data_IF_651325953622
#
_entry.id   IF_651325953622
#
_cell.length_a   1.000
_cell.length_b   1.000
_cell.length_c   1.000
_cell.angle_alpha   90.00
_cell.angle_beta   90.00
_cell.angle_gamma   90.00
#
_symmetry.space_group_name_H-M   'P 1'
#
loop_
_entity.id
_entity.type
_entity.pdbx_description
1 polymer ?
#
# COMPACT_ATOMS: atom_id res chain seq x y z
N UNK A 1 16.17 14.95 20.96
CA UNK A 1 14.91 15.50 21.35
C UNK A 1 13.33 14.04 21.28
N UNK A 2 13.04 14.35 22.76
CA UNK A 2 11.62 13.57 23.25
C UNK A 2 10.65 14.37 23.51
N UNK A 3 9.55 14.34 23.61
CA UNK A 3 8.10 14.64 24.14
C UNK A 3 7.27 13.35 24.36
N UNK A 4 7.04 13.38 25.77
CA UNK A 4 6.84 12.75 27.01
C UNK A 4 7.14 10.80 26.48
N UNK A 5 8.38 10.91 26.16
CA UNK A 5 8.77 9.83 25.86
C UNK A 5 9.30 9.21 24.54
N UNK A 6 8.40 9.63 23.60
CA UNK A 6 8.47 9.45 22.13
C UNK A 6 8.85 10.58 21.41
N UNK A 7 9.83 9.78 20.54
CA UNK A 7 11.02 10.95 19.87
C UNK A 7 10.15 11.66 19.01
N UNK A 8 10.59 12.53 18.44
CA UNK A 8 10.01 14.10 17.49
C UNK A 8 10.22 13.06 16.11
N UNK A 9 10.99 12.93 15.70
CA UNK A 9 11.33 11.67 14.50
C UNK A 9 9.82 11.37 14.09
N UNK A 10 10.02 10.22 15.12
CA UNK A 10 8.35 9.34 15.01
C UNK A 10 7.09 9.95 15.14
N UNK A 11 7.02 11.23 15.59
CA UNK A 11 5.53 11.98 15.94
C UNK A 11 5.65 12.40 14.16
N UNK A 12 6.73 13.15 13.44
CA UNK A 12 6.57 13.88 12.17
C UNK A 12 6.48 12.54 11.47
N UNK A 13 7.33 11.13 11.42
CA UNK A 13 6.32 10.00 10.56
C UNK A 13 5.37 9.93 10.45
N UNK A 14 4.61 9.58 12.12
CA UNK A 14 2.80 9.22 12.01
C UNK A 14 2.28 10.83 10.90
N UNK A 15 2.66 11.64 11.02
CA UNK A 15 2.22 13.40 10.48
C UNK A 15 1.90 12.63 9.54
N UNK A 16 3.64 12.32 8.54
CA UNK A 16 3.48 12.06 7.24
C UNK A 16 2.81 10.96 6.87
N UNK A 17 2.62 10.14 7.60
CA UNK A 17 1.86 8.89 7.09
C UNK A 17 0.90 9.54 6.81
N UNK A 18 -0.29 9.91 8.08
CA UNK A 18 -1.40 10.34 7.30
C UNK A 18 -1.68 11.33 6.29
N UNK A 19 -0.64 12.25 6.24
CA UNK A 19 -0.58 12.90 4.90
C UNK A 19 -1.07 12.37 3.59
N UNK A 20 0.33 11.21 3.75
CA UNK A 20 0.07 9.91 2.73
C UNK A 20 -0.68 9.69 2.46
N UNK A 21 -1.51 8.81 3.42
CA UNK A 21 -3.07 8.74 3.29
C UNK A 21 -3.96 9.29 2.38
N UNK A 22 -3.96 10.45 3.08
CA UNK A 22 -4.79 11.24 2.77
C UNK A 22 -4.39 11.40 0.93
N UNK A 23 -3.13 11.51 0.77
CA UNK A 23 -2.95 12.35 -0.76
C UNK A 23 -3.57 10.65 -1.68
N UNK A 24 -3.26 9.74 -1.06
CA UNK A 24 -3.53 8.62 -1.98
C UNK A 24 -5.18 8.11 -2.13
N UNK A 25 -6.07 8.62 -0.86
CA UNK A 25 -7.39 8.67 -1.12
C UNK A 25 -7.88 9.61 -2.21
N UNK A 26 -6.90 10.68 -2.15
CA UNK A 26 -7.53 11.96 -3.35
C UNK A 26 -7.02 11.97 -4.76
N UNK A 27 -6.25 10.78 -4.60
CA UNK A 27 -5.51 10.59 -6.26
C UNK A 27 -6.10 9.36 -6.48
N UNK A 28 -6.97 8.51 -6.08
CA UNK A 28 -8.03 7.11 -6.52
C UNK A 28 -8.57 7.06 -8.29
N UNK A 29 -8.26 7.99 -8.75
CA UNK A 29 -8.87 7.83 -9.99
C UNK A 29 -7.39 7.99 -11.16
N UNK A 30 -6.14 8.09 -10.81
CA UNK A 30 -5.02 8.68 -11.11
C UNK A 30 -4.37 6.67 -11.14
N UNK A 31 -3.34 7.33 -12.25
CA UNK A 31 -2.71 5.58 -12.59
C UNK A 31 -1.85 5.53 -11.48
N UNK A 32 -1.35 3.95 -11.05
CA UNK A 32 -0.52 3.18 -10.18
C UNK A 32 0.74 3.47 -11.44
N UNK A 33 1.09 4.45 -11.80
CA UNK A 33 2.66 4.45 -12.00
C UNK A 33 4.04 4.42 -11.30
N UNK A 34 5.04 4.85 -12.23
CA UNK A 34 6.38 5.24 -11.34
C UNK A 34 6.15 6.60 -10.45
N UNK A 35 5.67 7.18 -11.76
CA UNK A 35 5.31 8.84 -10.93
C UNK A 35 4.16 8.96 -9.63
N UNK A 36 3.74 7.94 -9.39
CA UNK A 36 2.43 8.00 -8.27
C UNK A 36 3.25 7.92 -7.19
N UNK A 37 3.99 6.37 -7.30
CA UNK A 37 4.72 6.17 -6.68
C UNK A 37 6.00 6.46 -6.10
N UNK A 38 6.12 7.50 -6.77
CA UNK A 38 7.58 8.52 -6.29
C UNK A 38 6.85 9.64 -5.00
N UNK A 39 5.39 10.38 -5.95
CA UNK A 39 4.73 11.44 -4.96
C UNK A 39 4.56 10.24 -3.51
N UNK A 40 4.04 9.40 -3.63
CA UNK A 40 3.86 8.68 -2.11
C UNK A 40 5.33 9.07 -1.73
N UNK A 41 6.37 8.07 -1.91
CA UNK A 41 7.16 8.39 -0.82
C UNK A 41 7.60 9.77 -0.65
N UNK A 42 7.68 11.01 -1.31
CA UNK A 42 7.37 12.15 -1.11
C UNK A 42 6.79 12.30 0.02
N UNK A 43 5.54 11.93 0.01
CA UNK A 43 4.61 12.17 1.27
C UNK A 43 4.83 11.84 2.49
N UNK A 44 5.90 10.42 2.45
CA UNK A 44 6.15 9.69 3.57
C UNK A 44 7.12 10.08 4.34
N UNK A 45 8.09 10.77 3.18
CA UNK A 45 8.96 11.88 3.60
C UNK A 45 9.24 12.66 4.42
N UNK A 46 7.76 13.80 3.53
CA UNK A 46 7.50 15.21 4.15
C UNK A 46 9.21 15.48 3.83
N UNK A 47 8.82 17.19 4.65
CA UNK A 47 10.15 17.77 4.13
C UNK A 47 11.66 18.05 4.90
N UNK A 48 11.25 16.90 5.69
CA UNK A 48 12.71 16.72 6.85
C UNK A 48 13.05 15.30 7.03
N UNK A 49 11.97 14.12 7.11
CA UNK A 49 12.24 12.87 7.82
C UNK A 49 13.14 12.66 6.39
N UNK A 50 13.17 12.12 5.54
CA UNK A 50 13.96 11.32 4.23
C UNK A 50 14.83 12.18 3.43
N UNK A 51 15.82 12.32 3.12
CA UNK A 51 16.82 13.20 2.74
C UNK A 51 16.33 12.93 1.09
N UNK A 52 15.75 13.70 0.08
CA UNK A 52 15.69 13.35 -1.66
C UNK A 52 14.57 12.13 -1.31
N UNK A 53 13.13 12.47 -0.42
CA UNK A 53 12.28 11.86 -0.87
C UNK A 53 11.43 11.83 -2.28
N UNK A 54 11.18 10.37 -2.31
CA UNK A 54 10.28 10.52 -3.63
C UNK A 54 11.50 10.87 -4.87
N UNK A 55 13.01 10.51 -5.24
CA UNK A 55 14.01 9.81 -5.84
C UNK A 55 14.73 8.80 -5.77
N UNK A 56 14.69 7.93 -6.65
CA UNK A 56 15.36 7.05 -6.86
C UNK A 56 17.03 7.08 -5.93
N UNK A 57 17.28 6.50 -5.33
CA UNK A 57 18.58 6.23 -4.63
C UNK A 57 19.84 6.06 -5.67
N UNK A 58 20.43 7.15 -5.49
CA UNK A 58 21.61 6.74 -6.26
C UNK A 58 23.10 5.78 -5.25
N UNK A 59 22.66 5.05 -4.13
CA UNK A 59 23.78 4.09 -3.83
C UNK A 59 23.26 2.92 -3.16
N UNK A 60 23.98 2.38 -2.62
CA UNK A 60 23.61 1.15 -2.50
C UNK A 60 23.38 1.11 -0.92
N UNK A 61 22.21 0.43 -0.67
CA UNK A 61 21.29 0.06 0.83
C UNK A 61 21.85 -1.22 1.25
N UNK A 62 21.75 -1.88 2.21
CA UNK A 62 21.25 -2.97 3.05
C UNK A 62 20.15 -2.97 4.09
N UNK A 63 19.82 -4.50 3.68
CA UNK A 63 18.26 -4.90 4.48
C UNK A 63 18.79 -5.15 5.77
N UNK A 64 18.49 -4.89 6.77
CA UNK A 64 18.53 -5.79 8.41
C UNK A 64 17.62 -7.51 8.15
N UNK A 65 18.42 -8.22 8.81
CA UNK A 65 18.10 -9.26 8.98
C UNK A 65 18.11 -10.14 7.47
N UNK A 66 18.72 -10.05 6.48
CA UNK A 66 19.05 -10.45 5.79
C UNK A 66 20.46 -10.56 4.66
N UNK A 67 21.04 -11.67 4.18
CA UNK A 67 22.36 -11.14 3.26
C UNK A 67 22.22 -10.49 2.13
N UNK A 68 20.73 -10.76 1.62
CA UNK A 68 20.29 -10.10 0.27
C UNK A 68 20.63 -8.70 -0.10
N UNK A 69 20.55 -8.43 -1.16
CA UNK A 69 20.85 -6.58 -1.26
C UNK A 69 20.80 -6.48 -3.20
N UNK A 70 19.62 -5.30 -2.49
CA UNK A 70 18.78 -5.09 -4.02
C UNK A 70 19.85 -4.27 -5.05
N UNK A 71 19.49 -4.31 -6.16
CA UNK A 71 20.70 -3.80 -7.40
C UNK A 71 19.95 -2.55 -6.84
N UNK A 72 20.97 -1.33 -8.02
CA UNK A 72 20.69 -0.09 -8.12
C UNK A 72 19.12 0.31 -9.17
N UNK A 73 18.45 0.87 -8.65
CA UNK A 73 17.34 0.98 -9.17
C UNK A 73 17.52 1.82 -10.72
N UNK A 74 16.97 1.16 -11.71
CA UNK A 74 16.78 1.36 -13.04
C UNK A 74 15.54 2.10 -13.32
N UNK A 75 15.25 3.74 -13.83
CA UNK A 75 13.39 4.05 -13.34
C UNK A 75 13.09 2.93 -15.03
N UNK A 76 13.72 2.88 -15.98
CA UNK A 76 12.88 2.36 -17.24
C UNK A 76 12.56 1.21 -16.85
N UNK A 77 13.34 0.12 -16.29
CA UNK A 77 13.06 -1.00 -15.73
C UNK A 77 11.88 -1.00 -15.12
N UNK A 78 11.71 -0.40 -14.19
CA UNK A 78 10.80 -0.02 -12.71
C UNK A 78 9.97 0.49 -13.59
N UNK A 79 9.53 1.39 -14.77
CA UNK A 79 8.27 1.57 -15.30
C UNK A 79 8.11 0.25 -16.17
N UNK A 80 8.48 -0.45 -16.59
CA UNK A 80 8.54 -1.48 -17.42
C UNK A 80 7.73 -3.06 -16.58
N UNK A 81 8.26 -3.19 -15.44
CA UNK A 81 7.86 -3.70 -14.37
C UNK A 81 6.32 -3.98 -13.74
N UNK A 82 6.31 -1.87 -13.53
CA UNK A 82 5.52 -1.77 -13.17
C UNK A 82 3.80 -2.07 -13.84
N UNK A 83 4.28 -1.76 -15.29
CA UNK A 83 3.49 -1.65 -16.64
C UNK A 83 2.69 -2.93 -16.39
N UNK A 84 3.70 -4.39 -16.18
CA UNK A 84 3.18 -5.53 -16.02
C UNK A 84 2.76 -5.92 -15.40
N UNK A 85 2.97 -5.27 -14.20
CA UNK A 85 2.03 -5.93 -12.91
C UNK A 85 0.86 -5.34 -12.68
N UNK A 86 0.48 -4.11 -13.46
CA UNK A 86 -0.35 -3.07 -14.09
C UNK A 86 -1.75 -4.18 -14.72
N UNK A 87 -1.14 -5.34 -15.28
CA UNK A 87 -1.94 -6.15 -16.24
C UNK A 87 -2.67 -7.36 -15.57
N UNK A 88 -2.06 -7.67 -14.16
CA UNK A 88 -2.52 -8.30 -12.89
C UNK A 88 -4.36 -8.44 -13.76
N UNK A 89 -5.34 -9.01 -13.94
CA UNK A 89 -6.95 -8.87 -13.56
C UNK A 89 -6.99 -9.33 -12.41
N UNK A 90 -7.14 -9.57 -11.59
CA UNK A 90 -7.26 -9.90 -10.02
C UNK A 90 -6.78 -8.80 -9.17
N UNK A 91 -7.77 -7.47 -9.04
CA UNK A 91 -7.14 -6.68 -7.83
C UNK A 91 -6.71 -6.60 -6.49
N UNK A 92 -6.98 -7.67 -6.02
CA UNK A 92 -6.34 -8.41 -5.14
C UNK A 92 -4.87 -8.89 -5.37
N UNK A 93 -5.01 -9.64 -6.17
CA UNK A 93 -3.42 -9.95 -6.60
C UNK A 93 -2.37 -9.21 -7.39
N UNK A 94 -3.13 -8.48 -8.17
CA UNK A 94 -1.91 -6.69 -8.72
C UNK A 94 -1.67 -6.04 -7.43
N UNK A 95 -2.40 -5.87 -6.30
CA UNK A 95 -2.11 -5.07 -5.62
C UNK A 95 -1.07 -5.37 -4.14
N UNK A 96 -1.27 -7.03 -3.85
CA UNK A 96 -0.10 -7.71 -3.44
C UNK A 96 0.94 -7.55 -3.98
N UNK A 97 1.21 -8.53 -5.30
CA UNK A 97 2.16 -7.82 -6.03
C UNK A 97 2.81 -6.48 -6.10
N UNK A 98 2.15 -5.74 -6.50
CA UNK A 98 2.66 -4.39 -6.25
C UNK A 98 3.53 -3.96 -5.16
N UNK A 99 2.94 -4.56 -3.91
CA UNK A 99 3.58 -4.21 -2.65
C UNK A 99 4.41 -4.53 -2.51
N UNK A 100 4.71 -6.07 -2.55
CA UNK A 100 5.96 -6.95 -2.83
C UNK A 100 6.94 -6.77 -3.82
N UNK A 101 6.61 -6.30 -5.10
CA UNK A 101 7.36 -5.55 -5.90
C UNK A 101 8.25 -4.32 -5.27
N UNK A 102 7.39 -3.56 -4.75
CA UNK A 102 7.84 -2.14 -4.49
C UNK A 102 8.79 -2.50 -3.15
N UNK A 103 8.60 -3.26 -1.85
CA UNK A 103 9.41 -3.30 -1.10
C UNK A 103 10.54 -4.07 -1.42
N UNK A 104 10.71 -5.12 -2.03
CA UNK A 104 12.01 -5.96 -2.47
C UNK A 104 12.81 -5.08 -3.49
N UNK A 105 12.01 -4.25 -4.28
CA UNK A 105 12.93 -3.37 -5.46
C UNK A 105 13.78 -2.43 -4.65
N UNK A 106 12.93 -1.74 -3.45
CA UNK A 106 13.89 -0.77 -2.61
C UNK A 106 14.50 0.56 -3.35
N UNK A 107 13.38 1.33 -4.06
CA UNK A 107 13.74 2.33 -4.66
C UNK A 107 14.29 3.34 -4.33
N UNK A 108 13.91 3.37 -3.31
CA UNK A 108 14.23 4.95 -2.22
C UNK A 108 15.18 4.95 -1.33
N UNK A 109 15.87 5.71 -0.57
CA UNK A 109 17.09 5.97 -0.13
C UNK A 109 16.30 5.45 1.88
N UNK A 110 15.10 5.55 1.65
CA UNK A 110 14.10 5.23 2.59
C UNK A 110 12.54 5.17 2.89
N UNK A 111 11.90 4.93 3.50
CA UNK A 111 10.55 4.91 3.70
C UNK A 111 9.70 3.67 2.39
N UNK A 112 10.47 2.64 1.76
CA UNK A 112 10.03 1.95 0.74
C UNK A 112 8.57 1.63 1.45
N UNK A 113 9.42 0.56 2.67
CA UNK A 113 7.93 0.08 3.14
C UNK A 113 6.67 0.57 3.35
N UNK A 114 6.65 1.71 3.76
CA UNK A 114 5.87 2.54 4.10
C UNK A 114 5.12 3.01 2.59
N UNK A 115 5.66 3.45 1.80
CA UNK A 115 5.56 3.92 0.49
C UNK A 115 5.23 2.16 -0.23
N UNK A 116 5.48 1.24 -0.25
CA UNK A 116 5.01 -0.03 -0.93
C UNK A 116 3.20 -0.64 -0.02
N UNK A 117 3.33 -0.20 0.84
CA UNK A 117 2.38 -0.31 1.46
C UNK A 117 1.11 0.28 1.40
N UNK A 118 1.13 1.88 1.07
CA UNK A 118 0.43 2.45 0.33
C UNK A 118 -0.26 2.81 -0.87
N UNK A 119 1.29 2.32 -2.00
CA UNK A 119 0.99 1.67 -3.35
C UNK A 119 -0.28 0.46 -3.21
N UNK A 120 0.28 -0.50 -2.81
CA UNK A 120 -0.73 -1.71 -2.53
C UNK A 120 -2.00 -1.31 -2.32
N UNK A 121 -2.37 -0.82 -1.18
CA UNK A 121 -3.92 -0.46 -0.81
C UNK A 121 -4.39 0.76 -1.94
N UNK A 122 -3.46 1.74 -2.49
CA UNK A 122 -4.14 2.49 -3.63
C UNK A 122 -5.01 1.41 -4.41
N UNK A 123 -4.12 0.29 -4.90
CA UNK A 123 -4.71 -0.32 -5.52
C UNK A 123 -5.87 -1.47 -5.05
N UNK A 124 -5.90 -1.95 -4.06
CA UNK A 124 -7.18 -2.64 -3.38
C UNK A 124 -8.09 -1.90 -3.08
N UNK A 125 -8.29 0.12 -2.52
CA UNK A 125 -9.22 0.57 -2.51
C UNK A 125 -9.88 1.17 -3.93
N UNK A 126 -9.13 1.11 -5.04
CA UNK A 126 -9.61 1.57 -6.20
C UNK A 126 -10.18 0.03 -6.90
N UNK A 127 -9.69 -0.64 -6.31
CA UNK A 127 -10.44 -2.17 -6.91
C UNK A 127 -11.60 -2.83 -6.28
N UNK A 128 -11.88 -2.07 -5.25
CA UNK A 128 -12.72 -1.74 -4.02
C UNK A 128 -12.78 -2.96 -3.25
N UNK A 129 -11.55 -3.83 -2.83
CA UNK A 129 -10.76 -5.11 -2.69
C UNK A 129 -10.75 -4.97 -1.25
N UNK A 130 -11.02 -3.45 -0.30
CA UNK A 130 -10.93 -3.51 1.13
C UNK A 130 -9.28 -2.72 1.60
N UNK A 131 -8.73 -3.12 2.33
CA UNK A 131 -7.41 -3.06 2.54
C UNK A 131 -6.66 -3.70 3.03
N UNK A 132 -5.46 -3.59 3.06
CA UNK A 132 -4.18 -4.51 3.49
C UNK A 132 -3.65 -3.97 5.00
N UNK A 133 -3.59 -4.51 5.86
CA UNK A 133 -3.49 -4.00 7.06
C UNK A 133 -2.98 -4.99 7.74
N UNK A 134 -1.53 -5.22 8.65
CA UNK A 134 -0.97 -6.16 9.23
C UNK A 134 -0.82 -6.03 10.29
N UNK A 135 -1.68 -6.70 11.48
CA UNK A 135 -2.04 -6.99 12.77
C UNK A 135 -0.71 -6.17 13.61
N UNK A 136 -0.50 -5.98 14.84
CA UNK A 136 0.26 -5.80 15.20
C UNK A 136 0.75 -7.50 15.84
N UNK A 137 -0.05 -7.75 16.36
CA UNK A 137 0.09 -9.43 16.46
C UNK A 137 1.19 -10.02 15.79
N UNK A 138 0.90 -10.05 14.41
CA UNK A 138 1.26 -10.65 13.18
C UNK A 138 2.20 -9.83 13.01
N UNK A 139 3.19 -8.87 12.82
CA UNK A 139 3.81 -8.12 13.04
C UNK A 139 5.89 -9.20 12.84
N UNK A 140 5.92 -10.15 13.42
CA UNK A 140 6.87 -11.05 13.78
C UNK A 140 6.83 -11.90 12.74
N UNK A 141 5.85 -12.47 12.56
CA UNK A 141 5.22 -13.02 11.52
C UNK A 141 5.63 -12.57 10.00
N UNK A 142 5.05 -11.27 10.02
CA UNK A 142 5.25 -10.71 8.76
C UNK A 142 6.64 -10.56 8.26
N UNK A 143 7.23 -10.13 9.63
CA UNK A 143 8.82 -9.64 9.09
C UNK A 143 9.42 -10.94 8.79
N UNK A 144 9.07 -12.10 9.21
CA UNK A 144 10.24 -13.20 9.04
C UNK A 144 9.28 -13.54 7.27
N UNK A 145 8.93 -13.49 7.27
CA UNK A 145 8.33 -13.96 5.73
C UNK A 145 8.33 -12.98 4.69
N UNK A 146 8.67 -11.34 5.22
CA UNK A 146 9.46 -10.25 4.28
C UNK A 146 10.49 -10.87 4.00
N UNK A 147 11.85 -11.42 5.03
CA UNK A 147 13.09 -11.67 5.27
C UNK A 147 13.02 -12.95 3.99
N UNK A 148 12.34 -13.96 4.43
CA UNK A 148 12.97 -15.23 3.29
C UNK A 148 12.50 -14.52 1.75
N UNK A 149 11.27 -13.86 1.46
CA UNK A 149 10.97 -13.58 0.36
C UNK A 149 11.79 -12.31 -0.30
N UNK A 150 12.83 -11.61 0.49
CA UNK A 150 13.60 -10.77 0.36
C UNK A 150 14.87 -11.68 -0.40
N UNK A 151 15.14 -12.91 -0.02
CA UNK A 151 16.35 -13.67 -0.45
C UNK A 151 16.23 -14.99 -1.64
N UNK A 152 14.63 -15.26 -1.23
CA UNK A 152 14.21 -16.01 -2.57
C UNK A 152 13.60 -15.69 -3.68
N UNK A 153 13.02 -14.40 -3.51
CA UNK A 153 12.21 -13.57 -4.93
C UNK A 153 10.87 -14.54 -4.86
N UNK A 154 10.45 -15.46 -4.46
CA UNK A 154 9.04 -16.17 -3.51
C UNK A 154 8.20 -15.20 -3.52
N UNK A 155 7.19 -14.68 -3.75
CA UNK A 155 5.57 -14.26 -3.53
C UNK A 155 4.97 -15.12 -2.74
N UNK A 156 4.67 -16.53 -2.90
CA UNK A 156 3.82 -17.23 -2.81
C UNK A 156 3.15 -17.26 -1.07
N UNK A 157 4.41 -17.69 -0.23
CA UNK A 157 4.19 -17.50 1.38
C UNK A 157 3.52 -16.30 1.68
N UNK A 158 3.84 -15.57 1.17
CA UNK A 158 3.68 -14.12 2.02
C UNK A 158 2.47 -13.83 1.23
N UNK A 159 2.48 -13.89 0.04
CA UNK A 159 1.00 -13.58 -0.46
C UNK A 159 0.09 -13.95 0.66
N UNK A 160 -0.08 -15.45 0.99
CA UNK A 160 -0.82 -15.90 1.56
C UNK A 160 -0.94 -16.04 2.25
N UNK A 161 -0.29 -15.45 3.12
CA UNK A 161 0.37 -14.63 4.55
C UNK A 161 -1.04 -13.38 3.80
N UNK A 162 -0.85 -12.47 3.76
CA UNK A 162 -1.33 -11.19 3.11
C UNK A 162 -3.02 -11.11 2.84
N UNK A 163 -2.76 -12.34 1.95
CA UNK A 163 -4.24 -12.70 1.82
C UNK A 163 -5.42 -13.20 2.73
N UNK A 164 -5.22 -14.23 3.99
CA UNK A 164 -5.55 -14.69 4.72
C UNK A 164 -5.51 -14.18 5.92
N UNK A 165 -4.65 -13.26 6.30
CA UNK A 165 -4.81 -12.45 7.64
C UNK A 165 -4.74 -11.26 7.63
N UNK A 166 -4.57 -10.55 6.54
CA UNK A 166 -3.84 -8.65 6.71
C UNK A 166 -4.88 -8.34 5.88
N UNK A 167 -6.14 -8.75 5.33
CA UNK A 167 -7.04 -8.18 4.42
C UNK A 167 -8.48 -7.45 4.90
N UNK A 168 -8.65 -6.53 5.13
CA UNK A 168 -9.99 -5.72 6.15
C UNK A 168 -10.82 -5.25 4.61
N UNK A 169 -12.03 -5.85 4.80
CA UNK A 169 -12.98 -5.58 4.01
C UNK A 169 -13.93 -4.73 4.61
N UNK A 170 -14.91 -3.69 3.91
CA UNK A 170 -16.59 -3.85 4.28
C UNK A 170 -17.30 -5.10 3.72
N UNK A 171 -17.56 -5.51 4.93
CA UNK A 171 -19.09 -6.95 4.10
C UNK A 171 -19.66 -5.99 3.87
N UNK A 172 -20.60 -6.04 3.09
CA UNK A 172 -22.11 -5.37 2.47
C UNK A 172 -22.77 -6.65 2.89
N UNK A 173 -23.27 -6.19 4.14
CA UNK A 173 -24.58 -7.04 4.42
C UNK A 173 -25.58 -7.20 3.18
N UNK A 174 -26.30 -7.51 2.50
CA UNK A 174 -27.22 -7.70 2.01
C UNK A 174 -28.57 -7.51 2.79
N UNK A 175 -28.60 -6.12 2.54
CA UNK A 175 -30.23 -5.86 3.44
C UNK A 175 -30.79 -6.68 2.14
N UNK A 176 -32.22 -7.15 3.34
CA UNK A 176 -33.12 -8.00 2.90
C UNK A 176 -33.92 -7.36 1.76
N UNK A 177 -34.06 -7.97 1.05
CA UNK A 177 -35.12 -7.72 -0.45
C UNK A 177 -36.38 -6.83 0.30
N UNK A 178 -36.69 -6.89 1.64
CA UNK A 178 -38.25 -6.49 2.02
C UNK A 178 -38.57 -4.99 2.65
N UNK A 179 -37.63 -3.94 1.38
CA UNK A 179 -38.10 -2.58 1.52
C UNK A 179 -38.52 -2.25 0.15
N UNK A 180 -38.12 -3.02 -1.19
CA UNK A 180 -38.44 -2.26 -2.41
C UNK A 180 -39.88 -2.27 -2.69
N UNK A 181 -40.70 -2.67 -1.88
CA UNK A 181 -41.94 -2.53 -2.40
C UNK A 181 -43.15 -2.52 -1.58
N UNK A 182 -42.94 -1.42 -0.61
CA UNK A 182 -43.57 -0.22 0.10
C UNK A 182 -43.48 1.06 -0.76
N UNK A 183 -42.52 1.16 -1.23
CA UNK A 183 -42.11 2.41 -1.81
C UNK A 183 -42.95 2.80 -3.59
N UNK A 184 -44.22 1.74 -3.61
CA UNK A 184 -44.48 2.01 -4.95
C UNK A 184 -46.11 2.44 -5.21
N UNK A 185 -46.20 2.29 -3.88
CA UNK A 185 -48.36 2.27 -2.84
C UNK A 185 -48.04 3.94 -2.58
N UNK A 186 -46.98 4.33 -2.36
CA UNK A 186 -47.28 5.80 -1.60
C UNK A 186 -47.39 7.02 -3.46
N UNK A 187 -47.35 6.77 -4.46
CA UNK A 187 -47.33 7.61 -5.75
C UNK A 187 -48.60 7.66 -6.29
N UNK A 188 -49.65 6.76 -6.06
CA UNK A 188 -50.95 6.71 -6.88
C UNK A 188 -52.21 7.81 -5.65
N UNK A 189 -51.50 8.42 -4.96
CA UNK A 189 -52.39 9.63 -3.83
C UNK A 189 -52.34 10.71 -4.10
N UNK A 190 -51.71 11.55 -5.26
CA UNK A 190 -51.86 12.62 -5.51
C UNK A 190 -52.27 13.53 -6.55
N UNK A 191 -52.83 12.03 -7.96
CA UNK A 191 -54.19 12.57 -8.97
C UNK A 191 -55.49 12.84 -8.42
N UNK A 192 -56.03 14.15 -7.65
CA UNK A 192 -57.33 14.40 -7.43
C UNK A 192 -57.44 16.22 -7.26
#
# INVERSE_FOLDING_TARGET
>A
MSVQGVKVSDIVAVNNLKHAWQFVLDMLDEPTDYSFVCKVNRCVGGNSLINRAGYLRNVPVRMVGTTWKPGMPIESQIKEEMAEIGQIENPTDRALTMMLYLVRKQMFLDGNKRTSMLAGNYVMIGGGCGIISVPIELQPVFMGLLIRFYESNDMTEIKQFLYENCIDGIEFTHLPEQEAEHGQENLRGWER
#
